data_IF_190077530941
#
_entry.id   IF_190077530941
#
_cell.length_a   1.000
_cell.length_b   1.000
_cell.length_c   1.000
_cell.angle_alpha   90.00
_cell.angle_beta   90.00
_cell.angle_gamma   90.00
#
_symmetry.space_group_name_H-M   'P 1'
#
loop_
_entity.id
_entity.type
_entity.pdbx_description
1 polymer ?
#
# COMPACT_ATOMS: atom_id res chain seq x y z
N UNK A 1 -59.57 -30.83 -22.99
CA UNK A 1 -58.51 -30.07 -23.42
C UNK A 1 -58.44 -29.53 -21.93
N UNK A 2 -57.46 -29.48 -21.33
CA UNK A 2 -57.17 -28.37 -20.08
C UNK A 2 -55.89 -27.78 -20.68
N UNK A 3 -56.39 -26.71 -19.97
CA UNK A 3 -55.79 -25.16 -20.72
C UNK A 3 -54.40 -24.96 -19.81
N UNK A 4 -53.41 -24.64 -21.02
CA UNK A 4 -51.98 -24.63 -20.04
C UNK A 4 -51.55 -23.36 -19.98
N UNK A 5 -51.95 -23.07 -18.60
CA UNK A 5 -51.85 -21.10 -18.66
C UNK A 5 -50.69 -21.04 -17.35
N UNK A 6 -49.32 -21.48 -17.54
CA UNK A 6 -48.30 -21.45 -16.43
C UNK A 6 -46.90 -20.92 -16.81
N UNK A 7 -46.96 -20.40 -18.53
CA UNK A 7 -46.03 -20.04 -18.72
C UNK A 7 -45.57 -18.76 -18.78
N UNK A 8 -45.92 -17.69 -18.24
CA UNK A 8 -45.54 -16.15 -18.76
C UNK A 8 -45.20 -15.87 -17.12
N UNK A 9 -45.80 -16.13 -16.00
CA UNK A 9 -45.12 -15.80 -14.50
C UNK A 9 -44.08 -16.27 -14.36
N UNK A 10 -43.57 -17.82 -14.99
CA UNK A 10 -41.69 -18.17 -15.20
C UNK A 10 -41.41 -17.32 -15.98
N UNK A 11 -41.74 -16.35 -16.69
CA UNK A 11 -40.60 -15.70 -17.45
C UNK A 11 -40.62 -14.77 -17.02
N UNK A 12 -41.61 -13.93 -16.40
CA UNK A 12 -41.72 -12.55 -15.37
C UNK A 12 -40.57 -12.59 -14.44
N UNK A 13 -41.16 -13.90 -13.62
CA UNK A 13 -40.01 -14.03 -12.19
C UNK A 13 -38.55 -14.21 -12.64
N UNK A 14 -38.19 -14.52 -13.85
CA UNK A 14 -36.62 -15.04 -14.48
C UNK A 14 -36.07 -13.85 -14.84
N UNK A 15 -36.69 -12.42 -15.39
CA UNK A 15 -36.77 -11.48 -15.88
C UNK A 15 -36.76 -10.45 -14.24
N UNK A 16 -37.21 -10.53 -13.56
CA UNK A 16 -37.40 -10.12 -12.15
C UNK A 16 -35.54 -10.63 -11.50
N UNK A 17 -35.58 -12.02 -11.88
CA UNK A 17 -34.38 -12.47 -11.24
C UNK A 17 -33.42 -12.00 -11.55
N UNK A 18 -33.04 -11.91 -13.09
CA UNK A 18 -32.18 -11.38 -13.96
C UNK A 18 -32.18 -10.07 -13.02
N UNK A 19 -32.72 -8.80 -13.29
CA UNK A 19 -32.83 -7.48 -12.85
C UNK A 19 -32.61 -7.62 -11.15
N UNK A 20 -33.32 -8.36 -10.20
CA UNK A 20 -32.63 -8.18 -8.94
C UNK A 20 -30.76 -8.76 -8.62
N UNK A 21 -30.30 -9.63 -9.31
CA UNK A 21 -28.84 -9.88 -9.45
C UNK A 21 -28.07 -8.82 -9.97
N UNK A 22 -28.42 -8.12 -10.83
CA UNK A 22 -27.24 -6.80 -11.23
C UNK A 22 -27.57 -5.64 -10.53
N UNK A 23 -28.64 -5.55 -9.44
CA UNK A 23 -28.87 -4.69 -8.54
C UNK A 23 -27.83 -5.27 -7.14
N UNK A 24 -27.47 -6.64 -7.10
CA UNK A 24 -26.94 -6.73 -5.98
C UNK A 24 -25.60 -6.50 -6.23
N UNK A 25 -24.98 -6.68 -7.16
CA UNK A 25 -24.04 -7.05 -7.91
C UNK A 25 -23.01 -5.86 -7.41
N UNK A 26 -23.55 -4.49 -7.50
CA UNK A 26 -22.90 -3.37 -7.47
C UNK A 26 -22.49 -2.67 -5.90
N UNK A 27 -23.43 -3.57 -4.85
CA UNK A 27 -22.92 -2.88 -3.65
C UNK A 27 -22.04 -3.57 -3.00
N UNK A 28 -21.07 -4.37 -3.65
CA UNK A 28 -20.22 -5.30 -2.54
C UNK A 28 -18.58 -5.08 -3.24
N UNK A 29 -18.46 -4.06 -3.85
CA UNK A 29 -17.24 -3.33 -4.34
C UNK A 29 -16.91 -1.82 -4.19
N UNK A 30 -17.88 -1.56 -3.05
CA UNK A 30 -17.99 -0.01 -2.46
C UNK A 30 -16.22 0.04 -1.68
N UNK A 31 -16.04 -1.21 -1.00
CA UNK A 31 -15.14 -1.34 -0.03
C UNK A 31 -13.70 -1.31 -0.56
N UNK A 32 -14.09 -2.52 -1.42
CA UNK A 32 -12.64 -3.02 -2.59
C UNK A 32 -12.30 -1.84 -3.05
N UNK A 33 -12.96 -0.71 -3.91
CA UNK A 33 -12.67 0.16 -4.71
C UNK A 33 -12.21 1.51 -4.03
N UNK A 34 -12.50 1.99 -2.57
CA UNK A 34 -12.01 2.94 -2.01
C UNK A 34 -10.74 2.60 -1.08
N UNK A 35 -9.95 1.07 -1.30
CA UNK A 35 -9.07 0.66 -1.15
C UNK A 35 -8.33 0.40 -1.77
N UNK A 36 -8.61 0.20 -3.09
CA UNK A 36 -7.65 0.54 -4.14
C UNK A 36 -7.28 1.52 -5.06
N UNK A 37 -8.40 2.49 -4.54
CA UNK A 37 -8.07 3.79 -5.14
C UNK A 37 -7.11 4.52 -3.80
N UNK A 38 -7.30 4.85 -3.00
CA UNK A 38 -6.05 4.49 -1.65
C UNK A 38 -4.81 4.15 -2.26
N UNK A 39 -4.65 2.55 -2.29
CA UNK A 39 -3.16 2.18 -3.02
C UNK A 39 -2.72 2.72 -4.09
N UNK A 40 -3.94 3.50 -4.93
CA UNK A 40 -3.36 4.26 -6.40
C UNK A 40 -2.89 5.45 -6.11
N UNK A 41 -3.17 6.08 -4.84
CA UNK A 41 -3.03 7.44 -4.23
C UNK A 41 -1.55 7.28 -3.95
N UNK A 42 -1.60 6.41 -2.52
CA UNK A 42 -0.27 6.02 -2.08
C UNK A 42 1.47 6.05 -3.61
N UNK A 43 0.67 5.59 -3.93
CA UNK A 43 2.02 5.23 -5.26
C UNK A 43 2.17 5.91 -5.57
N UNK A 44 1.06 6.82 -6.51
CA UNK A 44 1.54 8.10 -6.90
C UNK A 44 2.19 9.10 -6.57
N UNK A 45 1.58 9.71 -5.15
CA UNK A 45 2.69 10.09 -4.05
C UNK A 45 3.90 9.74 -4.28
N UNK A 46 4.02 8.49 -3.70
CA UNK A 46 5.68 7.52 -3.73
C UNK A 46 6.32 8.11 -5.28
N UNK A 47 5.46 7.57 -6.14
CA UNK A 47 6.16 7.68 -7.44
C UNK A 47 7.15 9.40 -7.97
N UNK A 48 5.78 10.40 -7.38
CA UNK A 48 5.86 11.93 -7.28
C UNK A 48 7.16 12.84 -6.08
N UNK A 49 7.53 11.76 -5.36
CA UNK A 49 8.47 12.55 -4.19
C UNK A 49 9.66 12.73 -4.89
N UNK A 50 10.07 11.25 -5.93
CA UNK A 50 11.20 11.16 -6.57
C UNK A 50 11.59 12.45 -8.17
N UNK A 51 10.33 12.95 -8.48
CA UNK A 51 10.33 13.22 -9.85
C UNK A 51 11.29 14.67 -9.55
N UNK A 52 12.08 15.08 -10.30
CA UNK A 52 13.56 16.31 -10.52
C UNK A 52 14.15 16.01 -9.14
N UNK A 53 14.44 15.12 -7.98
CA UNK A 53 15.11 15.03 -7.22
C UNK A 53 16.78 14.43 -7.23
N UNK A 54 17.44 15.38 -6.50
CA UNK A 54 19.05 15.32 -6.94
C UNK A 54 19.65 15.28 -5.52
N UNK A 55 19.75 13.53 -5.56
CA UNK A 55 19.96 13.30 -4.18
C UNK A 55 21.76 14.01 -3.68
N UNK A 56 22.28 14.52 -4.54
CA UNK A 56 23.71 15.19 -4.51
C UNK A 56 23.71 16.14 -3.58
N UNK A 57 22.66 16.89 -3.83
CA UNK A 57 22.51 18.25 -3.21
C UNK A 57 22.14 18.69 -2.24
N UNK A 58 22.60 18.88 -0.89
CA UNK A 58 22.30 19.10 0.54
C UNK A 58 20.50 20.13 0.32
N UNK A 59 19.69 19.78 1.00
CA UNK A 59 18.46 20.44 1.08
C UNK A 59 19.01 22.03 1.68
N UNK A 60 18.17 22.99 0.85
CA UNK A 60 18.73 24.53 1.18
C UNK A 60 20.22 24.91 0.83
N UNK A 61 20.99 24.53 -0.53
CA UNK A 61 22.08 24.44 -1.04
C UNK A 61 22.01 26.04 -1.17
N UNK A 62 22.92 27.11 -1.30
CA UNK A 62 23.41 28.25 -1.23
C UNK A 62 22.59 28.84 -0.31
N UNK A 63 21.57 28.83 0.58
CA UNK A 63 20.67 29.07 1.79
C UNK A 63 21.45 28.83 2.80
N UNK A 64 21.02 28.11 3.68
CA UNK A 64 21.22 28.15 5.27
C UNK A 64 22.09 26.52 5.10
N UNK A 65 22.61 26.79 6.97
CA UNK A 65 23.46 25.18 6.49
C UNK A 65 21.95 24.27 7.12
N UNK A 66 22.07 22.77 6.80
CA UNK A 66 21.10 22.08 6.96
C UNK A 66 21.77 21.49 8.42
N UNK A 67 20.54 21.47 9.56
CA UNK A 67 20.91 21.18 10.66
C UNK A 67 20.28 18.90 10.52
N UNK A 68 21.22 18.50 11.16
CA UNK A 68 20.71 17.55 11.33
C UNK A 68 21.02 16.93 13.03
N UNK A 69 19.69 16.57 13.61
CA UNK A 69 19.10 16.13 14.58
C UNK A 69 19.50 14.54 14.72
N UNK A 70 20.62 14.56 15.86
CA UNK A 70 21.03 12.78 15.68
C UNK A 70 20.59 12.37 17.19
N UNK A 71 19.66 10.80 16.86
CA UNK A 71 19.94 9.85 17.95
C UNK A 71 20.05 8.59 18.49
N UNK A 72 20.65 8.17 19.26
CA UNK A 72 21.43 6.97 19.36
C UNK A 72 20.86 5.90 20.01
N UNK A 73 20.40 4.89 20.06
CA UNK A 73 20.22 3.93 21.02
C UNK A 73 20.82 2.80 20.79
N UNK A 74 21.57 2.77 21.76
CA UNK A 74 22.41 1.74 21.87
C UNK A 74 21.69 0.10 22.49
N UNK A 75 21.69 -0.61 21.23
CA UNK A 75 20.90 -2.07 22.24
C UNK A 75 21.47 -3.07 22.85
N UNK A 76 23.06 -3.27 22.89
CA UNK A 76 23.66 -3.47 23.32
C UNK A 76 25.20 -3.11 23.13
N UNK A 77 26.38 -3.46 24.48
CA UNK A 77 27.55 -2.91 23.94
C UNK A 77 28.10 -4.45 23.16
N UNK A 78 28.69 -4.79 22.66
CA UNK A 78 29.57 -5.91 22.14
C UNK A 78 31.02 -6.10 23.02
N UNK A 79 31.58 -7.18 23.13
CA UNK A 79 32.46 -7.26 24.02
C UNK A 79 33.98 -6.67 23.29
N UNK A 80 34.89 -5.65 24.57
CA UNK A 80 35.66 -4.96 24.04
C UNK A 80 37.22 -5.86 23.94
N UNK A 81 37.93 -5.67 22.62
CA UNK A 81 39.38 -6.48 22.32
C UNK A 81 40.26 -5.64 23.20
N UNK A 82 41.38 -5.87 24.06
CA UNK A 82 42.32 -5.23 24.29
C UNK A 82 43.45 -5.05 23.69
N UNK A 83 44.00 -6.55 23.43
CA UNK A 83 44.66 -6.49 22.31
C UNK A 83 44.52 -6.13 20.76
N UNK A 84 43.10 -6.10 20.47
CA UNK A 84 43.02 -5.78 19.22
C UNK A 84 42.92 -4.02 19.57
N UNK A 85 42.46 -3.27 20.62
CA UNK A 85 42.50 -1.86 20.61
C UNK A 85 40.88 -1.49 19.72
N UNK A 86 39.67 -2.65 19.23
CA UNK A 86 38.48 -2.51 18.90
C UNK A 86 37.86 -3.69 19.29
N UNK A 87 36.40 -3.37 19.08
CA UNK A 87 35.38 -4.41 18.91
C UNK A 87 35.78 -5.05 17.71
N UNK A 88 35.88 -6.31 17.56
CA UNK A 88 35.92 -7.51 16.76
C UNK A 88 35.15 -7.00 15.37
N UNK A 89 35.23 -7.42 14.69
CA UNK A 89 34.25 -7.25 13.65
C UNK A 89 32.75 -7.99 13.71
N UNK A 90 31.90 -7.96 13.56
CA UNK A 90 30.63 -8.59 13.23
C UNK A 90 31.16 -9.36 12.00
N UNK A 91 31.35 -10.65 12.35
CA UNK A 91 30.82 -11.33 11.40
C UNK A 91 30.01 -11.12 10.14
N UNK A 92 30.06 -10.93 8.84
CA UNK A 92 29.66 -11.06 7.60
C UNK A 92 29.42 -12.35 7.41
N UNK A 93 27.87 -12.57 7.94
CA UNK A 93 27.34 -13.80 7.51
C UNK A 93 26.90 -13.25 5.97
N UNK A 94 27.68 -14.02 5.08
CA UNK A 94 27.22 -14.05 3.58
C UNK A 94 26.05 -15.22 3.47
#
# INVERSE_FOLDING_TARGET
MWIKEGAPSLLICLLALTTLWKTRSVNADATSDAFKTNITLFTRILDRLLDGYDNRLRPGLGDRVTEVKTNIYVTSFGPVSDTDMVSPDVVHSD
#
